data_IF_994758929736
#
_entry.id   IF_994758929736
#
_cell.length_a   1.000
_cell.length_b   1.000
_cell.length_c   1.000
_cell.angle_alpha   90.00
_cell.angle_beta   90.00
_cell.angle_gamma   90.00
#
_symmetry.space_group_name_H-M   'P 1'
#
loop_
_entity.id
_entity.type
_entity.pdbx_description
1 polymer ?
#
# COMPACT_ATOMS: atom_id res chain seq x y z
N UNK A 1 -6.66 58.97 46.02
CA UNK A 1 -7.78 57.86 45.41
C UNK A 1 -7.36 57.07 44.07
N UNK A 2 -7.02 56.02 43.69
CA UNK A 2 -5.87 55.25 43.00
C UNK A 2 -6.86 54.67 41.78
N UNK A 3 -6.03 54.64 40.32
CA UNK A 3 -6.33 53.45 39.60
C UNK A 3 -5.79 53.80 38.22
N UNK A 4 -4.58 53.57 37.72
CA UNK A 4 -4.18 52.49 37.38
C UNK A 4 -4.89 52.67 35.45
N UNK A 5 -4.02 53.41 34.71
CA UNK A 5 -4.53 53.17 33.33
C UNK A 5 -3.20 51.70 32.55
N UNK A 6 -4.27 51.17 32.07
CA UNK A 6 -4.06 49.74 31.93
C UNK A 6 -3.84 49.52 30.55
N UNK A 7 -2.69 49.06 30.32
CA UNK A 7 -1.66 48.67 28.85
C UNK A 7 -2.77 48.04 27.38
N UNK A 8 -2.11 48.23 26.88
CA UNK A 8 -2.52 47.83 25.48
C UNK A 8 -2.17 45.92 25.32
N UNK A 9 -3.33 45.62 24.59
CA UNK A 9 -3.30 44.38 24.31
C UNK A 9 -3.11 44.50 22.47
N UNK A 10 -2.24 44.61 21.69
CA UNK A 10 -1.98 44.02 20.59
C UNK A 10 -1.99 42.67 20.79
N UNK A 11 -3.27 41.50 19.79
CA UNK A 11 -3.02 40.23 19.79
C UNK A 11 -3.45 39.93 18.52
N UNK A 12 -2.82 39.90 17.62
CA UNK A 12 -2.52 38.78 16.07
C UNK A 12 -2.58 37.31 16.79
N UNK A 13 -3.79 36.41 16.06
CA UNK A 13 -3.18 35.23 15.84
C UNK A 13 -3.91 34.63 14.71
N UNK A 14 -3.60 34.63 13.40
CA UNK A 14 -2.93 33.53 12.47
C UNK A 14 -3.93 32.05 12.12
N UNK A 15 -3.59 32.01 11.56
CA UNK A 15 -4.61 30.73 10.85
C UNK A 15 -4.47 29.81 11.55
N UNK A 16 -5.48 28.79 11.73
CA UNK A 16 -5.18 27.67 11.44
C UNK A 16 -5.89 26.54 10.31
N UNK A 17 -4.61 26.80 8.90
CA UNK A 17 -5.47 25.46 8.08
C UNK A 17 -4.52 24.65 8.90
N UNK A 18 -5.23 23.43 9.22
CA UNK A 18 -5.17 21.68 9.26
C UNK A 18 -4.43 21.26 8.20
N UNK A 19 -3.35 21.29 8.47
CA UNK A 19 -2.46 20.78 7.06
C UNK A 19 -2.53 18.88 7.82
N UNK A 20 -3.18 18.06 6.95
CA UNK A 20 -2.86 16.56 7.41
C UNK A 20 -1.62 16.65 7.60
N UNK A 21 -1.19 16.34 8.93
CA UNK A 21 0.80 15.73 9.07
C UNK A 21 0.70 14.33 8.11
N UNK A 22 0.52 13.97 6.78
CA UNK A 22 1.06 12.19 6.53
C UNK A 22 1.58 11.77 7.31
N UNK A 23 0.79 10.67 7.94
CA UNK A 23 1.59 9.68 8.95
C UNK A 23 2.70 9.11 8.51
N UNK A 24 3.70 9.66 8.49
CA UNK A 24 5.22 8.91 8.24
C UNK A 24 5.81 8.15 9.69
N UNK A 25 4.98 7.90 10.40
CA UNK A 25 5.74 6.41 10.82
C UNK A 25 4.56 5.28 11.49
N UNK A 26 3.70 5.18 10.28
CA UNK A 26 3.09 3.96 10.64
C UNK A 26 3.68 2.54 10.39
N UNK A 27 3.56 1.87 11.32
CA UNK A 27 4.78 0.19 10.87
C UNK A 27 3.69 -0.09 9.56
N UNK A 28 4.87 -1.24 9.43
CA UNK A 28 4.65 -2.33 8.57
C UNK A 28 3.34 -3.39 9.02
N UNK A 29 2.63 -4.07 7.68
CA UNK A 29 1.42 -4.06 8.29
C UNK A 29 1.18 -5.74 7.58
N UNK A 30 1.30 -6.89 8.33
CA UNK A 30 1.01 -8.25 7.58
C UNK A 30 -0.22 -8.55 7.36
N UNK A 31 -0.71 -8.98 6.54
CA UNK A 31 -2.26 -9.88 5.97
C UNK A 31 -2.16 -11.20 5.71
N UNK A 32 -2.67 -12.01 6.37
CA UNK A 32 -2.67 -13.47 6.01
C UNK A 32 -1.67 -14.04 6.07
N UNK A 33 -0.95 -14.82 5.60
CA UNK A 33 0.37 -15.51 5.87
C UNK A 33 1.43 -14.86 5.87
N UNK A 34 2.56 -14.89 6.91
CA UNK A 34 4.01 -14.44 6.71
C UNK A 34 4.66 -14.32 5.42
N UNK A 35 5.32 -13.40 5.09
CA UNK A 35 5.63 -13.31 3.83
C UNK A 35 7.40 -13.11 4.37
N UNK A 36 8.49 -13.58 3.61
CA UNK A 36 9.66 -13.05 3.28
C UNK A 36 10.07 -12.58 2.30
N UNK A 37 10.72 -10.90 2.35
CA UNK A 37 10.86 -9.99 1.76
C UNK A 37 11.79 -10.22 1.12
N UNK A 38 13.00 -11.00 0.99
CA UNK A 38 14.47 -11.05 0.84
C UNK A 38 14.69 -11.28 -0.31
N UNK A 39 13.88 -11.79 -0.87
CA UNK A 39 14.45 -11.94 -2.41
C UNK A 39 13.40 -11.61 -3.29
N UNK A 40 12.54 -10.35 -3.10
CA UNK A 40 11.40 -9.83 -3.94
C UNK A 40 11.89 -8.86 -4.91
N UNK A 41 11.25 -9.49 -5.89
CA UNK A 41 11.53 -9.20 -7.36
C UNK A 41 10.12 -7.99 -7.63
N UNK A 42 10.71 -6.92 -8.32
CA UNK A 42 9.82 -5.70 -8.76
C UNK A 42 8.82 -5.82 -9.60
N UNK A 43 7.60 -5.86 -9.28
CA UNK A 43 6.36 -6.31 -9.98
C UNK A 43 6.60 -5.43 -11.44
N UNK A 44 7.04 -4.13 -11.90
CA UNK A 44 7.20 -3.96 -13.36
C UNK A 44 8.01 -5.54 -14.36
N UNK A 45 9.18 -5.59 -13.68
CA UNK A 45 10.28 -6.61 -13.87
C UNK A 45 9.33 -7.89 -14.18
N UNK A 46 8.50 -8.24 -13.65
CA UNK A 46 7.96 -9.43 -13.64
C UNK A 46 7.25 -9.52 -14.78
N UNK A 47 6.60 -8.31 -14.34
CA UNK A 47 5.44 -8.12 -15.51
C UNK A 47 5.76 -8.27 -17.18
N UNK A 48 7.16 -7.84 -17.24
CA UNK A 48 7.93 -6.97 -18.52
C UNK A 48 8.36 -8.58 -19.24
N UNK A 49 8.74 -9.05 -18.16
CA UNK A 49 9.50 -10.88 -18.46
C UNK A 49 8.28 -12.11 -17.88
N UNK A 50 6.99 -11.86 -17.95
CA UNK A 50 6.07 -12.54 -17.79
C UNK A 50 6.27 -14.42 -17.52
N UNK A 51 6.49 -14.36 -18.77
CA UNK A 51 6.35 -15.85 -19.48
C UNK A 51 7.87 -16.49 -18.82
N UNK A 52 8.73 -16.11 -18.31
CA UNK A 52 9.64 -16.59 -17.61
C UNK A 52 9.24 -17.00 -16.06
N UNK A 53 8.08 -16.39 -15.43
CA UNK A 53 7.33 -16.40 -14.44
C UNK A 53 6.14 -17.42 -14.02
N UNK A 54 5.43 -16.99 -15.26
CA UNK A 54 4.38 -18.18 -15.58
C UNK A 54 4.14 -19.32 -15.13
N UNK A 55 3.18 -19.83 -14.09
CA UNK A 55 3.26 -21.02 -13.78
C UNK A 55 4.24 -21.40 -12.33
N UNK A 56 4.95 -20.45 -11.93
CA UNK A 56 5.90 -20.89 -11.26
C UNK A 56 5.36 -19.48 -9.93
N UNK A 57 5.98 -20.23 -8.75
CA UNK A 57 5.73 -19.23 -7.16
C UNK A 57 7.14 -18.33 -7.49
N UNK A 58 6.89 -17.01 -7.05
CA UNK A 58 7.54 -15.69 -7.48
C UNK A 58 7.37 -14.82 -6.00
N UNK A 59 8.39 -13.69 -5.36
CA UNK A 59 8.23 -13.12 -4.76
C UNK A 59 8.07 -11.74 -5.40
N UNK A 60 6.75 -10.97 -5.20
CA UNK A 60 7.16 -9.57 -5.87
C UNK A 60 7.11 -8.32 -4.95
N UNK A 61 7.47 -7.65 -5.38
CA UNK A 61 7.22 -6.30 -4.64
C UNK A 61 6.63 -5.04 -5.32
N UNK A 62 6.03 -4.22 -5.32
CA UNK A 62 5.60 -2.88 -6.08
C UNK A 62 4.87 -1.69 -5.02
N UNK A 63 4.13 -0.67 -5.83
CA UNK A 63 3.35 0.52 -5.44
C UNK A 63 1.63 -0.12 -5.53
N UNK A 64 1.03 -0.45 -4.84
CA UNK A 64 -0.02 -0.33 -4.44
C UNK A 64 -0.95 1.03 -5.40
N UNK A 65 -1.60 0.36 -6.76
CA UNK A 65 -2.57 1.63 -7.62
C UNK A 65 -3.84 1.70 -7.67
N UNK A 66 -4.15 0.45 -7.11
CA UNK A 66 -5.74 -0.10 -6.79
C UNK A 66 -5.45 -1.30 -5.62
N UNK A 67 -6.88 -0.92 -4.94
CA UNK A 67 -7.59 -2.17 -3.92
C UNK A 67 -8.95 -2.21 -4.25
N UNK A 68 -9.49 -3.80 -5.12
CA UNK A 68 -11.15 -3.97 -4.82
C UNK A 68 -11.70 -3.36 -4.00
N UNK A 69 -12.86 -3.26 -4.31
CA UNK A 69 -13.94 -3.23 -2.93
C UNK A 69 -14.29 -3.94 -2.22
N UNK A 70 -14.04 -5.76 -1.89
CA UNK A 70 -13.74 -6.37 -1.59
C UNK A 70 -12.53 -6.66 -0.25
N UNK A 71 -11.82 -5.55 -0.80
CA UNK A 71 -9.98 -6.00 -0.58
C UNK A 71 -9.53 -7.01 -0.71
N UNK A 72 -10.14 -8.22 -1.36
CA UNK A 72 -9.30 -9.50 -1.41
C UNK A 72 -8.28 -9.27 -2.79
N UNK A 73 -8.11 -8.03 -3.77
CA UNK A 73 -7.43 -8.14 -4.68
C UNK A 73 -7.04 -6.86 -4.82
N UNK A 74 -5.34 -6.40 -5.05
CA UNK A 74 -4.97 -5.02 -5.29
C UNK A 74 -4.35 -5.42 -6.59
N UNK A 75 -3.84 -4.33 -7.19
CA UNK A 75 -3.39 -4.00 -8.46
C UNK A 75 -1.90 -3.37 -7.92
N UNK A 76 -0.93 -3.69 -8.63
CA UNK A 76 0.50 -3.06 -8.26
C UNK A 76 0.68 -2.29 -9.74
N UNK A 77 1.50 -1.59 -9.38
CA UNK A 77 2.15 -0.71 -10.19
C UNK A 77 3.06 -1.06 -11.31
N UNK A 78 2.80 -1.08 -12.63
CA UNK A 78 3.44 -1.90 -13.98
C UNK A 78 3.58 -1.28 -14.88
N UNK A 79 4.45 -0.85 -15.98
CA UNK A 79 4.47 -0.17 -16.85
C UNK A 79 4.42 -1.15 -18.59
N UNK A 80 3.59 -2.43 -18.08
CA UNK A 80 3.34 -3.39 -18.93
C UNK A 80 1.95 -3.96 -18.49
N UNK A 81 1.90 -4.81 -18.68
CA UNK A 81 0.41 -6.32 -18.63
C UNK A 81 -0.02 -5.93 -16.91
N UNK A 82 -0.96 -5.56 -17.40
CA UNK A 82 -1.73 -4.93 -15.38
C UNK A 82 -1.18 -6.34 -14.53
N UNK A 83 -0.61 -6.30 -13.25
CA UNK A 83 -0.41 -7.16 -12.48
C UNK A 83 -1.05 -7.37 -11.44
N UNK A 84 -2.18 -7.92 -11.03
CA UNK A 84 -3.10 -7.73 -9.68
C UNK A 84 -2.48 -8.90 -9.10
N UNK A 85 -2.62 -8.96 -7.54
CA UNK A 85 -2.38 -9.65 -6.30
C UNK A 85 -4.08 -10.01 -5.70
N UNK A 86 -3.89 -11.62 -5.83
CA UNK A 86 -5.10 -11.84 -4.70
C UNK A 86 -5.52 -12.66 -4.02
N UNK A 87 -6.44 -12.53 -2.92
CA UNK A 87 -6.24 -13.46 -2.08
C UNK A 87 -7.06 -14.64 -2.65
N UNK A 88 -6.15 -15.95 -2.03
CA UNK A 88 -7.17 -17.19 -2.62
C UNK A 88 -8.38 -17.05 -1.79
N UNK A 89 -9.50 -18.29 -2.44
CA UNK A 89 -11.04 -18.58 -1.34
C UNK A 89 -10.30 -19.36 -0.44
N UNK A 90 -11.04 -19.28 0.77
CA UNK A 90 -11.14 -20.16 1.76
C UNK A 90 -12.13 -21.24 1.53
N UNK A 91 -12.63 -22.38 2.00
CA UNK A 91 -13.86 -23.29 1.88
C UNK A 91 -14.73 -22.67 2.40
N UNK A 92 -14.78 -21.64 2.81
CA UNK A 92 -16.15 -21.15 3.37
C UNK A 92 -16.37 -20.16 2.18
N UNK A 93 -15.39 -19.68 1.52
CA UNK A 93 -15.45 -18.78 0.08
C UNK A 93 -14.94 -17.35 0.58
N UNK A 94 -14.89 -17.06 1.93
CA UNK A 94 -14.05 -15.72 1.69
C UNK A 94 -12.57 -15.67 1.82
N UNK A 95 -11.77 -14.45 1.83
CA UNK A 95 -10.64 -14.24 1.32
C UNK A 95 -9.58 -14.75 2.46
N UNK A 96 -8.97 -15.16 2.31
CA UNK A 96 -7.66 -15.46 3.00
C UNK A 96 -7.00 -14.51 3.80
N UNK A 97 -7.17 -13.29 3.21
CA UNK A 97 -6.70 -11.99 3.47
C UNK A 97 -7.65 -10.65 2.92
N UNK A 98 -7.51 -9.70 3.37
CA UNK A 98 -8.08 -8.86 2.78
C UNK A 98 -7.33 -7.20 3.22
N UNK A 99 -7.36 -6.07 2.09
CA UNK A 99 -7.01 -5.30 2.56
C UNK A 99 -7.88 -3.96 2.90
N UNK A 100 -7.43 -2.90 3.37
CA UNK A 100 -8.48 -1.52 3.32
C UNK A 100 -8.58 -1.26 1.91
N UNK A 101 -9.67 -0.81 1.91
CA UNK A 101 -9.77 -0.03 0.29
C UNK A 101 -9.03 1.24 -0.16
N UNK A 102 -8.55 2.03 0.85
CA UNK A 102 -7.54 2.98 0.95
C UNK A 102 -5.74 3.00 1.13
N UNK A 103 -5.78 1.69 0.72
CA UNK A 103 -4.12 0.96 0.92
C UNK A 103 -3.19 1.62 0.31
N UNK A 104 -2.73 2.51 -0.34
CA UNK A 104 -1.87 3.19 -0.92
C UNK A 104 -0.26 2.63 -0.77
N UNK A 105 0.25 1.89 -0.17
CA UNK A 105 1.56 1.87 -0.04
C UNK A 105 2.71 1.18 -1.11
N UNK A 106 3.52 0.44 -0.38
CA UNK A 106 4.48 -0.22 -0.88
C UNK A 106 3.94 -1.88 -0.57
N UNK A 107 4.08 -2.81 -1.22
CA UNK A 107 3.36 -4.61 -0.64
C UNK A 107 4.20 -5.23 -1.29
N UNK A 108 4.69 -6.39 -0.49
CA UNK A 108 5.24 -7.57 -1.09
C UNK A 108 4.35 -8.65 -0.92
N UNK A 109 4.18 -9.54 -1.99
CA UNK A 109 3.66 -10.23 -1.68
C UNK A 109 4.44 -11.98 -2.36
N UNK A 110 3.56 -13.13 -2.23
CA UNK A 110 4.47 -14.45 -2.78
C UNK A 110 3.48 -15.49 -3.21
N UNK A 111 3.76 -15.53 -4.43
CA UNK A 111 2.56 -16.65 -4.91
C UNK A 111 2.71 -17.09 -5.92
N UNK A 112 1.70 -18.00 -6.70
CA UNK A 112 1.93 -18.50 -7.92
C UNK A 112 1.19 -17.32 -9.41
N UNK A 113 1.52 -17.26 -9.83
CA UNK A 113 1.60 -16.28 -11.40
C UNK A 113 1.08 -16.75 -12.38
N UNK A 114 0.27 -16.08 -12.43
CA UNK A 114 -0.82 -16.83 -14.29
C UNK A 114 -1.49 -15.92 -15.02
N UNK A 115 -1.67 -16.57 -15.91
CA UNK A 115 -2.58 -15.26 -16.79
C UNK A 115 -4.15 -15.17 -16.87
N UNK A 116 -4.58 -14.77 -16.07
CA UNK A 116 -6.03 -13.96 -16.39
C UNK A 116 -6.57 -13.29 -17.26
N UNK A 117 -7.07 -13.66 -18.24
CA UNK A 117 -7.58 -13.02 -19.89
C UNK A 117 -6.30 -11.72 -20.13
N UNK A 118 -6.33 -10.23 -20.17
CA UNK A 118 -5.48 -9.97 -20.48
C UNK A 118 -4.40 -9.23 -19.22
N UNK A 119 -4.56 -9.97 -18.18
CA UNK A 119 -3.81 -9.72 -16.84
C UNK A 119 -2.95 -10.69 -16.41
N UNK A 120 -1.95 -10.31 -15.87
CA UNK A 120 -1.31 -11.26 -14.88
C UNK A 120 -1.74 -11.17 -13.58
N UNK A 121 -2.03 -12.63 -12.92
CA UNK A 121 -2.71 -12.90 -11.69
C UNK A 121 -1.61 -13.60 -10.74
N UNK A 122 -1.20 -13.00 -9.59
CA UNK A 122 -0.61 -13.50 -8.63
C UNK A 122 -1.35 -13.86 -7.23
N UNK A 123 -1.85 -15.16 -7.09
CA UNK A 123 -2.29 -15.54 -5.93
C UNK A 123 -1.53 -16.07 -4.85
N UNK A 124 -1.93 -15.33 -3.75
CA UNK A 124 -0.57 -14.73 -2.58
C UNK A 124 -1.72 -15.48 -1.54
N UNK A 125 -0.94 -16.05 -0.15
CA UNK A 125 -1.35 -16.55 1.15
C UNK A 125 -1.11 -15.29 2.15
N UNK A 126 -0.78 -14.07 1.62
CA UNK A 126 -0.58 -13.22 2.49
C UNK A 126 0.15 -11.85 1.62
N UNK A 127 -0.17 -10.69 1.85
CA UNK A 127 0.43 -9.62 1.87
C UNK A 127 1.58 -8.87 3.19
N UNK A 128 2.49 -8.30 2.37
CA UNK A 128 2.83 -7.31 3.78
C UNK A 128 2.95 -6.05 2.91
N UNK A 129 2.36 -4.97 3.79
CA UNK A 129 2.32 -3.39 3.12
C UNK A 129 3.36 -2.36 4.24
N UNK A 130 3.68 -2.03 3.33
CA UNK A 130 5.06 -0.97 4.13
C UNK A 130 4.26 0.52 3.54
N UNK A 131 4.61 1.14 4.56
CA UNK A 131 3.82 2.73 4.29
C UNK A 131 4.98 3.43 3.51
N UNK A 132 4.57 4.55 2.45
CA UNK A 132 5.07 5.47 1.71
C UNK A 132 5.56 6.25 3.06
N UNK A 133 6.86 6.58 3.62
CA UNK A 133 7.47 7.35 3.59
C UNK A 133 7.33 8.86 2.82
N UNK A 134 6.26 9.78 3.11
CA UNK A 134 6.33 11.16 2.82
C UNK A 134 7.05 12.04 3.61
N UNK A 135 8.26 11.96 3.27
CA UNK A 135 9.42 13.19 3.70
C UNK A 135 8.76 14.91 3.69
N UNK A 136 8.15 15.46 4.65
CA UNK A 136 7.99 16.56 3.77
C UNK A 136 9.04 17.68 3.98
N UNK A 137 9.88 17.92 2.84
CA UNK A 137 11.02 19.30 2.95
C UNK A 137 10.31 20.24 4.16
N UNK A 138 11.42 20.33 4.92
CA UNK A 138 11.51 21.54 6.17
C UNK A 138 11.27 22.68 5.38
N UNK A 139 10.09 23.80 5.40
CA UNK A 139 9.59 24.70 5.17
C UNK A 139 10.21 25.69 5.98
#
# INVERSE_FOLDING_TARGET
MPRRALALLVGLLLGACGSGASDSNRADTTYGAPIDATDAMPAPAVAAEDSLYLGHRVTIDGRITAVWASGCDMQLATDATPLVVAAPRTDAGDCAWQLPSDAQDFAVAAGTLRTAEDTLRLTANGVRVTPVRVSSPDS
#
